data_IF_015514276497
#
_entry.id   IF_015514276497
#
_cell.length_a   1.000
_cell.length_b   1.000
_cell.length_c   1.000
_cell.angle_alpha   90.00
_cell.angle_beta   90.00
_cell.angle_gamma   90.00
#
_symmetry.space_group_name_H-M   'P 1'
#
loop_
_entity.id
_entity.type
_entity.pdbx_description
1 polymer ?
2 water ?
#
# COMPACT_ATOMS: atom_id res chain seq x y z
N UNK A 4 -14.72 7.78 17.73
CA UNK A 4 -15.08 8.95 18.52
C UNK A 4 -13.84 9.57 19.15
N UNK A 5 -13.22 8.83 20.06
CA UNK A 5 -12.04 9.30 20.77
C UNK A 5 -10.93 9.68 19.79
N UNK A 6 -10.06 10.59 20.22
CA UNK A 6 -9.03 11.12 19.33
C UNK A 6 -7.78 10.25 19.33
N UNK A 7 -7.37 9.76 18.15
CA UNK A 7 -6.16 8.93 18.10
C UNK A 7 -4.87 9.74 18.10
N UNK A 8 -3.78 9.08 18.49
CA UNK A 8 -2.44 9.61 18.31
C UNK A 8 -1.84 8.94 17.08
N UNK A 9 -1.54 9.73 16.06
CA UNK A 9 -1.06 9.20 14.79
C UNK A 9 0.31 9.77 14.45
N UNK A 10 1.31 8.89 14.41
CA UNK A 10 2.67 9.27 14.05
C UNK A 10 2.77 9.53 12.56
N UNK A 11 3.71 10.40 12.19
CA UNK A 11 4.01 10.63 10.78
C UNK A 11 4.66 9.38 10.21
N UNK A 12 4.31 9.02 8.96
CA UNK A 12 4.97 7.87 8.34
C UNK A 12 6.37 8.23 7.85
N UNK A 13 7.20 7.22 7.64
CA UNK A 13 8.48 7.41 6.97
C UNK A 13 8.31 6.99 5.53
N UNK A 14 8.89 7.76 4.61
CA UNK A 14 8.79 7.45 3.19
C UNK A 14 10.13 7.68 2.51
N UNK A 15 10.50 6.75 1.64
CA UNK A 15 11.76 6.83 0.93
C UNK A 15 11.66 6.12 -0.41
N UNK A 16 12.63 6.38 -1.28
CA UNK A 16 12.76 5.65 -2.53
C UNK A 16 14.14 5.02 -2.59
N UNK A 17 14.26 3.95 -3.36
CA UNK A 17 15.56 3.35 -3.62
C UNK A 17 15.65 2.84 -5.06
N UNK A 18 16.86 2.89 -5.64
CA UNK A 18 17.06 2.68 -7.08
C UNK A 18 17.10 1.22 -7.57
N UNK A 19 17.12 0.23 -6.68
CA UNK A 19 17.28 -1.16 -7.11
C UNK A 19 15.95 -1.75 -7.58
N UNK A 20 15.38 -1.16 -8.62
CA UNK A 20 14.04 -1.53 -9.06
C UNK A 20 14.02 -2.86 -9.80
N UNK A 21 15.05 -3.11 -10.60
CA UNK A 21 15.11 -4.35 -11.38
C UNK A 21 15.18 -5.56 -10.45
N UNK A 22 16.02 -5.50 -9.42
CA UNK A 22 16.15 -6.62 -8.48
C UNK A 22 14.88 -6.80 -7.65
N UNK A 23 14.25 -5.69 -7.28
CA UNK A 23 13.02 -5.73 -6.50
C UNK A 23 11.94 -6.52 -7.23
N UNK A 24 11.72 -6.18 -8.50
CA UNK A 24 10.70 -6.86 -9.29
C UNK A 24 11.05 -8.33 -9.46
N UNK A 25 12.33 -8.63 -9.64
CA UNK A 25 12.79 -10.01 -9.78
C UNK A 25 12.42 -10.84 -8.55
N UNK A 26 12.67 -10.30 -7.37
CA UNK A 26 12.44 -11.03 -6.12
C UNK A 26 10.95 -11.22 -5.79
N UNK A 27 10.15 -10.15 -5.84
CA UNK A 27 8.75 -10.26 -5.43
C UNK A 27 7.95 -11.09 -6.42
N UNK A 28 8.37 -11.06 -7.69
CA UNK A 28 7.71 -11.85 -8.74
C UNK A 28 7.66 -13.33 -8.39
N UNK A 29 8.56 -13.76 -7.51
CA UNK A 29 8.63 -15.16 -7.09
C UNK A 29 7.39 -15.56 -6.29
N UNK A 30 6.48 -14.61 -6.09
CA UNK A 30 5.11 -14.90 -5.70
C UNK A 30 4.16 -14.09 -6.58
N UNK A 31 3.33 -14.79 -7.35
CA UNK A 31 2.45 -14.16 -8.33
C UNK A 31 1.35 -13.34 -7.67
N UNK A 32 1.07 -13.62 -6.39
CA UNK A 32 0.09 -12.85 -5.63
C UNK A 32 0.64 -11.46 -5.29
N UNK A 33 1.95 -11.29 -5.44
CA UNK A 33 2.60 -10.01 -5.14
C UNK A 33 2.63 -9.10 -6.36
N UNK A 34 2.13 -9.58 -7.50
CA UNK A 34 1.95 -8.74 -8.68
C UNK A 34 0.46 -8.61 -8.96
N UNK A 35 -0.03 -7.37 -8.93
CA UNK A 35 -1.44 -7.11 -9.21
C UNK A 35 -1.57 -6.16 -10.40
N UNK A 36 -2.64 -6.38 -11.16
CA UNK A 36 -2.92 -5.59 -12.35
C UNK A 36 -4.06 -4.62 -12.06
N UNK A 37 -3.75 -3.33 -12.15
CA UNK A 37 -4.73 -2.29 -11.89
C UNK A 37 -5.25 -1.78 -13.23
N UNK A 38 -6.53 -2.02 -13.48
CA UNK A 38 -7.13 -1.69 -14.76
C UNK A 38 -7.14 -0.20 -15.01
N UNK A 39 -7.24 0.18 -16.28
CA UNK A 39 -7.43 1.58 -16.64
C UNK A 39 -8.65 2.13 -15.91
N UNK A 40 -8.51 3.33 -15.35
CA UNK A 40 -9.58 3.96 -14.61
C UNK A 40 -9.93 3.33 -13.26
N UNK A 41 -9.24 2.26 -12.88
CA UNK A 41 -9.56 1.55 -11.64
C UNK A 41 -8.75 2.02 -10.44
N UNK A 42 -9.27 1.72 -9.26
CA UNK A 42 -8.53 1.87 -8.01
C UNK A 42 -8.54 0.54 -7.28
N UNK A 43 -7.35 0.08 -6.88
CA UNK A 43 -7.21 -1.17 -6.15
C UNK A 43 -6.79 -0.88 -4.71
N UNK A 44 -7.49 -1.50 -3.78
CA UNK A 44 -7.22 -1.34 -2.36
C UNK A 44 -6.70 -2.64 -1.77
N UNK A 45 -5.54 -2.58 -1.13
CA UNK A 45 -5.01 -3.71 -0.39
C UNK A 45 -5.24 -3.48 1.10
N UNK A 46 -6.03 -4.34 1.71
CA UNK A 46 -6.33 -4.24 3.13
C UNK A 46 -5.32 -5.05 3.94
N UNK A 47 -4.64 -4.38 4.87
CA UNK A 47 -3.59 -5.01 5.67
C UNK A 47 -3.88 -4.81 7.16
N UNK A 48 -4.46 -5.82 7.82
CA UNK A 48 -4.75 -5.64 9.24
C UNK A 48 -3.51 -5.56 10.12
N UNK A 49 -3.64 -4.85 11.23
CA UNK A 49 -2.59 -4.79 12.23
C UNK A 49 -2.40 -6.15 12.90
N UNK A 50 -1.14 -6.48 13.21
CA UNK A 50 -0.82 -7.69 13.97
C UNK A 50 -0.71 -7.34 15.44
N UNK A 51 -1.23 -8.22 16.30
CA UNK A 51 -1.13 -8.03 17.74
C UNK A 51 0.33 -8.03 18.17
N UNK A 52 1.13 -8.86 17.50
CA UNK A 52 2.55 -8.97 17.82
C UNK A 52 3.40 -7.95 17.07
N UNK A 53 2.76 -7.00 16.39
CA UNK A 53 3.47 -6.01 15.59
C UNK A 53 3.35 -4.59 16.11
N UNK A 54 4.24 -3.71 15.66
CA UNK A 54 4.21 -2.30 16.04
C UNK A 54 4.27 -1.37 14.83
N UNK A 55 4.70 -1.90 13.68
CA UNK A 55 4.86 -1.10 12.47
C UNK A 55 4.40 -1.84 11.22
N UNK A 56 3.94 -1.10 10.22
CA UNK A 56 3.75 -1.64 8.87
C UNK A 56 4.85 -1.10 7.96
N UNK A 57 5.42 -1.98 7.15
CA UNK A 57 6.37 -1.60 6.11
C UNK A 57 5.77 -1.96 4.75
N UNK A 58 5.96 -1.10 3.76
CA UNK A 58 5.51 -1.40 2.40
C UNK A 58 6.57 -0.99 1.38
N UNK A 59 6.60 -1.72 0.27
CA UNK A 59 7.40 -1.34 -0.89
C UNK A 59 6.58 -1.63 -2.14
N UNK A 60 6.74 -0.82 -3.18
CA UNK A 60 6.09 -1.12 -4.45
C UNK A 60 6.79 -0.52 -5.66
N UNK A 61 6.48 -1.06 -6.83
CA UNK A 61 7.00 -0.56 -8.09
C UNK A 61 6.06 -0.90 -9.24
N UNK A 62 6.22 -0.18 -10.35
CA UNK A 62 5.48 -0.46 -11.57
C UNK A 62 6.46 -0.62 -12.73
N UNK A 63 5.96 -1.00 -13.90
CA UNK A 63 6.82 -1.32 -15.04
C UNK A 63 7.10 -0.13 -15.95
N UNK A 64 6.05 0.45 -16.53
CA UNK A 64 6.20 1.46 -17.57
C UNK A 64 5.66 2.85 -17.23
N UNK A 65 4.73 2.92 -16.29
CA UNK A 65 4.06 4.19 -15.97
C UNK A 65 3.96 4.42 -14.47
N UNK A 66 3.71 5.68 -14.11
CA UNK A 66 3.46 6.04 -12.72
C UNK A 66 2.09 5.51 -12.30
N UNK A 67 1.78 5.62 -11.02
CA UNK A 67 0.47 5.26 -10.51
C UNK A 67 0.23 6.08 -9.24
N UNK A 68 -1.02 6.32 -8.91
CA UNK A 68 -1.34 6.98 -7.66
C UNK A 68 -1.12 6.03 -6.50
N UNK A 69 -0.57 6.54 -5.40
CA UNK A 69 -0.45 5.74 -4.19
C UNK A 69 -0.63 6.57 -2.93
N UNK A 70 -1.36 6.01 -1.98
CA UNK A 70 -1.51 6.62 -0.67
C UNK A 70 -1.91 5.55 0.33
N UNK A 71 -1.99 5.94 1.60
CA UNK A 71 -2.29 5.00 2.67
C UNK A 71 -3.31 5.60 3.63
N UNK A 72 -4.34 4.82 3.94
CA UNK A 72 -5.32 5.18 4.95
C UNK A 72 -5.32 4.16 6.07
N UNK A 73 -5.81 4.56 7.23
CA UNK A 73 -5.97 3.65 8.35
C UNK A 73 -7.44 3.58 8.74
N UNK A 74 -8.00 2.37 8.71
CA UNK A 74 -9.40 2.15 9.01
C UNK A 74 -9.56 1.55 10.40
N UNK A 75 -10.27 2.26 11.27
CA UNK A 75 -10.50 1.80 12.63
C UNK A 75 -11.56 0.71 12.65
N UNK A 76 -11.12 -0.49 12.31
CA UNK A 76 -11.98 -1.66 12.25
C UNK A 76 -11.28 -2.83 12.91
N UNK A 77 -11.95 -3.47 13.86
CA UNK A 77 -11.39 -4.66 14.48
C UNK A 77 -11.57 -5.84 13.54
N UNK A 78 -10.48 -6.20 12.86
CA UNK A 78 -10.52 -7.23 11.83
C UNK A 78 -10.42 -8.62 12.44
N UNK A 79 -11.23 -9.57 11.95
CA UNK A 79 -11.17 -10.93 12.50
C UNK A 79 -9.82 -11.59 12.23
N UNK A 80 -9.37 -11.53 10.98
CA UNK A 80 -8.06 -12.06 10.60
C UNK A 80 -6.99 -10.99 10.62
N UNK A 81 -5.75 -11.41 10.35
CA UNK A 81 -4.67 -10.49 10.01
C UNK A 81 -4.30 -10.69 8.54
N UNK A 82 -5.15 -11.43 7.83
CA UNK A 82 -4.90 -11.79 6.44
C UNK A 82 -5.08 -10.60 5.49
N UNK A 83 -4.17 -10.48 4.54
CA UNK A 83 -4.23 -9.43 3.52
C UNK A 83 -5.24 -9.78 2.44
N UNK A 84 -6.03 -8.80 2.02
CA UNK A 84 -6.99 -8.98 0.94
C UNK A 84 -6.95 -7.80 -0.03
N UNK A 85 -7.31 -8.07 -1.29
CA UNK A 85 -7.24 -7.07 -2.35
C UNK A 85 -8.62 -6.82 -2.96
N UNK A 86 -8.93 -5.55 -3.20
CA UNK A 86 -10.26 -5.14 -3.64
C UNK A 86 -10.21 -4.10 -4.75
N UNK A 87 -10.99 -4.33 -5.81
CA UNK A 87 -11.01 -3.44 -6.97
C UNK A 87 -12.26 -2.56 -6.98
N UNK A 88 -12.09 -1.30 -7.38
CA UNK A 88 -13.20 -0.35 -7.46
C UNK A 88 -13.21 0.36 -8.81
N UNK A 113 -19.79 3.19 7.78
CA UNK A 113 -19.63 3.41 9.21
C UNK A 113 -18.20 3.79 9.60
N UNK A 114 -17.22 2.92 9.29
CA UNK A 114 -15.90 3.01 9.94
C UNK A 114 -15.14 4.30 9.67
N UNK A 115 -14.48 4.78 10.72
CA UNK A 115 -13.67 5.98 10.69
C UNK A 115 -12.39 5.73 9.90
N UNK A 116 -11.96 6.73 9.13
CA UNK A 116 -10.73 6.64 8.35
C UNK A 116 -9.81 7.79 8.69
N UNK A 117 -8.51 7.50 8.77
CA UNK A 117 -7.51 8.55 8.87
C UNK A 117 -6.50 8.42 7.74
N UNK A 118 -6.00 9.57 7.31
CA UNK A 118 -5.09 9.66 6.18
C UNK A 118 -3.65 9.58 6.67
N UNK A 119 -2.96 8.50 6.29
CA UNK A 119 -1.59 8.28 6.71
C UNK A 119 -0.63 8.80 5.65
N UNK A 120 -0.88 8.42 4.40
CA UNK A 120 -0.14 8.95 3.27
C UNK A 120 -1.14 9.43 2.22
N UNK A 121 -1.09 10.72 1.86
CA UNK A 121 -2.07 11.19 0.86
C UNK A 121 -1.81 10.57 -0.51
N UNK A 122 -2.88 10.32 -1.25
CA UNK A 122 -2.77 9.69 -2.55
C UNK A 122 -2.23 10.68 -3.57
N UNK A 123 -0.98 10.46 -3.99
CA UNK A 123 -0.34 11.26 -5.03
C UNK A 123 0.23 10.34 -6.10
N UNK A 124 0.49 10.89 -7.28
CA UNK A 124 1.16 10.15 -8.34
C UNK A 124 2.63 9.91 -8.00
N UNK A 125 3.09 8.68 -8.22
CA UNK A 125 4.45 8.27 -7.86
C UNK A 125 5.20 7.73 -9.06
N UNK A 126 6.43 8.21 -9.26
CA UNK A 126 7.28 7.68 -10.32
C UNK A 126 7.93 6.37 -9.89
N UNK A 127 7.09 5.39 -9.55
CA UNK A 127 7.55 4.11 -9.03
C UNK A 127 7.83 3.12 -10.17
N UNK A 128 7.89 3.64 -11.39
CA UNK A 128 8.34 2.88 -12.55
C UNK A 128 9.82 3.16 -12.80
N UNK A 129 10.35 4.15 -12.08
CA UNK A 129 11.75 4.54 -12.17
C UNK A 129 12.53 4.14 -10.92
N UNK A 130 11.84 4.10 -9.78
CA UNK A 130 12.46 3.74 -8.50
C UNK A 130 11.50 2.90 -7.66
N UNK A 131 12.03 2.14 -6.71
CA UNK A 131 11.18 1.47 -5.74
C UNK A 131 10.74 2.49 -4.71
N UNK A 132 9.44 2.53 -4.43
CA UNK A 132 8.90 3.40 -3.40
C UNK A 132 8.60 2.58 -2.17
N UNK A 133 8.88 3.15 -1.01
CA UNK A 133 8.77 2.44 0.25
C UNK A 133 8.38 3.38 1.38
N UNK A 134 7.89 2.80 2.46
CA UNK A 134 7.62 3.57 3.66
C UNK A 134 7.29 2.69 4.84
N UNK A 135 7.07 3.33 5.98
CA UNK A 135 6.72 2.61 7.19
C UNK A 135 5.82 3.48 8.05
N UNK A 136 5.01 2.85 8.89
CA UNK A 136 4.17 3.60 9.81
C UNK A 136 3.97 2.83 11.11
N UNK A 137 4.12 3.54 12.21
CA UNK A 137 3.84 2.99 13.53
C UNK A 137 2.34 2.79 13.69
N UNK A 138 1.92 1.58 14.03
CA UNK A 138 0.53 1.30 14.37
C UNK A 138 -0.02 2.37 15.31
N UNK A 139 -1.18 2.96 14.98
CA UNK A 139 -1.80 3.89 15.94
C UNK A 139 -2.77 3.18 16.88
N UNK A 140 -3.05 1.92 16.58
CA UNK A 140 -3.96 1.10 17.37
C UNK A 140 -4.32 -0.12 16.56
N UNK A 141 -5.36 -0.84 16.98
CA UNK A 141 -5.87 -1.95 16.18
C UNK A 141 -6.71 -1.38 15.05
N UNK A 142 -6.58 -1.99 13.87
CA UNK A 142 -7.26 -1.48 12.69
C UNK A 142 -6.79 -2.18 11.43
N UNK A 143 -6.98 -1.51 10.30
CA UNK A 143 -6.64 -2.06 9.00
C UNK A 143 -6.10 -0.98 8.09
N UNK A 144 -4.90 -1.20 7.56
CA UNK A 144 -4.30 -0.26 6.62
C UNK A 144 -4.91 -0.44 5.24
N UNK A 145 -5.17 0.68 4.57
CA UNK A 145 -5.67 0.66 3.20
C UNK A 145 -4.61 1.21 2.26
N UNK A 146 -3.92 0.32 1.55
CA UNK A 146 -2.99 0.74 0.51
C UNK A 146 -3.77 1.01 -0.76
N UNK A 147 -3.75 2.26 -1.21
CA UNK A 147 -4.49 2.65 -2.41
C UNK A 147 -3.57 2.69 -3.62
N UNK A 148 -3.83 1.82 -4.59
CA UNK A 148 -3.15 1.90 -5.88
C UNK A 148 -4.14 2.48 -6.88
N UNK A 149 -4.01 3.77 -7.13
CA UNK A 149 -5.03 4.56 -7.81
C UNK A 149 -4.65 4.86 -9.26
N UNK A 150 -5.36 4.22 -10.18
CA UNK A 150 -5.13 4.39 -11.62
C UNK A 150 -6.35 5.02 -12.28
N UNK A 151 -7.04 5.88 -11.54
CA UNK A 151 -8.33 6.42 -11.97
C UNK A 151 -8.18 7.46 -13.08
N UNK A 152 -6.99 8.05 -13.18
CA UNK A 152 -6.72 9.09 -14.17
C UNK A 152 -6.26 8.52 -15.51
N UNK A 153 -5.98 7.22 -15.55
CA UNK A 153 -5.48 6.58 -16.76
C UNK A 153 -6.62 6.11 -17.65
N UNK A 154 -6.72 6.69 -18.84
CA UNK A 154 -7.80 6.37 -19.76
C UNK A 154 -7.56 5.04 -20.47
N UNK A 155 -6.31 4.77 -20.84
CA UNK A 155 -6.00 3.67 -21.75
C UNK A 155 -5.06 2.60 -21.20
N UNK A 156 -4.30 2.92 -20.16
CA UNK A 156 -3.25 2.02 -19.66
C UNK A 156 -3.59 1.33 -18.34
N UNK A 157 -3.50 0.01 -18.35
CA UNK A 157 -3.45 -0.77 -17.11
C UNK A 157 -2.04 -0.66 -16.54
N UNK A 158 -1.89 -0.98 -15.26
CA UNK A 158 -0.59 -0.93 -14.59
C UNK A 158 -0.28 -2.26 -13.92
N UNK A 159 0.98 -2.66 -13.95
CA UNK A 159 1.44 -3.83 -13.22
C UNK A 159 2.13 -3.39 -11.94
N UNK A 160 1.52 -3.70 -10.80
CA UNK A 160 2.05 -3.30 -9.51
C UNK A 160 2.77 -4.45 -8.82
N UNK A 161 4.05 -4.25 -8.55
CA UNK A 161 4.85 -5.20 -7.78
C UNK A 161 4.90 -4.68 -6.35
N UNK A 162 4.41 -5.43 -5.37
CA UNK A 162 4.35 -4.90 -4.01
C UNK A 162 4.61 -5.92 -2.91
N UNK A 163 5.07 -5.39 -1.78
CA UNK A 163 5.44 -6.17 -0.61
C UNK A 163 4.97 -5.42 0.63
N UNK A 164 4.34 -6.13 1.56
CA UNK A 164 4.02 -5.57 2.87
C UNK A 164 4.44 -6.55 3.96
N UNK A 165 4.91 -6.02 5.08
CA UNK A 165 5.21 -6.84 6.24
C UNK A 165 5.21 -5.99 7.50
N UNK A 166 4.99 -6.63 8.65
CA UNK A 166 5.02 -5.94 9.93
C UNK A 166 6.33 -6.19 10.65
N UNK A 167 6.70 -5.25 11.52
CA UNK A 167 7.87 -5.40 12.38
C UNK A 167 7.43 -5.28 13.83
N UNK A 168 8.34 -5.56 14.75
CA UNK A 168 8.03 -5.51 16.17
C UNK A 168 8.14 -4.09 16.74
#
# INVERSE_FOLDING_TARGET
GAMESLPVIAAPSMWTRPQIKDFKEKIQQDADSVITVGRGEVVTVRVPTHEEGSYLFWEFATDNYDIGFGVYFEWTDSPNTAVSVHVSESSDDDEEEEENIGCEEKAKKNANKPLLDEIVPVYRRDCHEEVYAGSHQYPGRGVYLLKFDNSYSLWRSKSVYYRVYYTR
#
